data_IF_993335977335
#
_entry.id   IF_993335977335
#
_cell.length_a   1.000
_cell.length_b   1.000
_cell.length_c   1.000
_cell.angle_alpha   90.00
_cell.angle_beta   90.00
_cell.angle_gamma   90.00
#
_symmetry.space_group_name_H-M   'P 1'
#
loop_
_entity.id
_entity.type
_entity.pdbx_description
1 polymer ?
#
# COMPACT_ATOMS: atom_id res chain seq x y z
N UNK A 1 47.18 -7.29 -0.76
CA UNK A 1 45.99 -6.39 -1.76
C UNK A 1 44.64 -6.87 -1.46
N UNK A 2 44.44 -8.05 -0.59
CA UNK A 2 42.90 -8.06 -0.38
C UNK A 2 42.52 -7.15 1.04
N UNK A 3 43.40 -6.83 1.75
CA UNK A 3 43.15 -5.49 2.45
C UNK A 3 42.52 -4.14 2.56
N UNK A 4 43.36 -3.91 1.47
CA UNK A 4 42.73 -2.39 1.09
C UNK A 4 40.90 -2.61 0.39
N UNK A 5 40.72 -3.53 -0.54
CA UNK A 5 39.54 -3.60 -1.05
C UNK A 5 38.00 -4.33 0.22
N UNK A 6 38.66 -4.75 1.58
CA UNK A 6 37.98 -4.68 2.61
C UNK A 6 37.92 -3.67 3.36
N UNK A 7 38.66 -2.82 3.41
CA UNK A 7 38.80 -1.21 4.30
C UNK A 7 37.76 -0.20 3.06
N UNK A 8 38.43 -0.45 1.62
CA UNK A 8 37.22 0.34 0.64
C UNK A 8 35.68 -0.18 0.81
N UNK A 9 34.99 -1.42 1.05
CA UNK A 9 34.18 -1.82 0.75
C UNK A 9 33.78 -1.27 2.48
N UNK A 10 34.24 -1.39 3.68
CA UNK A 10 33.41 -0.58 4.60
C UNK A 10 33.47 0.88 4.83
N UNK A 11 34.89 1.27 4.19
CA UNK A 11 34.55 2.71 4.36
C UNK A 11 33.33 3.43 3.10
N UNK A 12 32.96 2.65 2.12
CA UNK A 12 31.72 3.50 1.12
C UNK A 12 30.97 2.35 2.03
N UNK A 13 30.71 1.74 2.92
CA UNK A 13 29.07 1.37 3.37
C UNK A 13 29.00 2.16 4.61
N UNK A 14 30.09 3.08 4.98
CA UNK A 14 29.75 3.96 6.51
C UNK A 14 29.33 5.51 6.61
N UNK A 15 29.54 5.72 5.26
CA UNK A 15 29.21 6.96 4.56
C UNK A 15 28.04 7.73 4.27
N UNK A 16 26.86 7.26 4.26
CA UNK A 16 25.50 7.45 4.10
C UNK A 16 24.31 6.81 5.46
N UNK A 17 24.76 7.23 6.67
CA UNK A 17 24.11 7.32 7.50
C UNK A 17 23.15 8.72 7.29
N UNK A 18 22.12 8.62 6.65
CA UNK A 18 21.21 9.90 6.84
C UNK A 18 21.56 10.51 8.14
N UNK A 19 20.91 12.08 8.73
CA UNK A 19 21.01 12.33 9.91
C UNK A 19 20.07 11.65 10.27
N UNK A 20 19.23 11.32 10.15
CA UNK A 20 17.28 10.97 10.39
C UNK A 20 18.07 9.18 11.11
N UNK A 21 19.13 8.47 10.52
CA UNK A 21 19.06 7.44 10.53
C UNK A 21 20.46 7.40 11.89
N UNK A 22 21.20 8.28 12.33
CA UNK A 22 22.01 8.58 13.14
C UNK A 22 21.34 8.69 14.27
N UNK A 23 20.05 9.58 14.24
CA UNK A 23 19.46 9.78 15.61
C UNK A 23 18.39 8.81 15.83
N UNK A 24 17.74 8.21 15.01
CA UNK A 24 17.10 6.76 15.35
C UNK A 24 18.09 6.06 16.09
N UNK A 25 19.51 5.83 15.87
CA UNK A 25 20.45 4.44 16.37
C UNK A 25 20.64 5.26 17.78
N UNK A 26 20.70 6.78 17.89
CA UNK A 26 21.30 7.08 19.26
C UNK A 26 19.49 6.67 20.17
N UNK A 27 18.74 7.46 19.80
CA UNK A 27 17.17 7.34 21.00
C UNK A 27 17.46 5.59 21.41
N UNK A 28 17.28 4.80 19.90
CA UNK A 28 17.33 3.51 20.30
C UNK A 28 18.45 2.48 21.58
N UNK A 29 19.67 3.63 21.50
CA UNK A 29 20.16 3.07 22.46
C UNK A 29 20.35 3.76 24.37
N UNK A 30 19.32 4.86 24.18
CA UNK A 30 18.89 5.06 25.40
C UNK A 30 17.49 4.39 25.86
N UNK A 31 16.99 3.80 25.21
CA UNK A 31 16.16 3.48 25.52
C UNK A 31 15.77 2.24 26.48
N UNK A 32 14.67 1.95 27.63
CA UNK A 32 15.14 0.00 27.90
C UNK A 32 14.64 -0.95 27.02
N UNK A 33 15.01 -2.26 27.03
CA UNK A 33 15.15 -3.19 26.43
C UNK A 33 14.05 -3.58 26.49
N UNK A 34 12.71 -3.85 26.96
CA UNK A 34 11.57 -4.03 26.80
C UNK A 34 10.76 -3.19 25.96
N UNK A 35 11.32 -2.14 25.17
CA UNK A 35 10.74 -1.12 24.41
C UNK A 35 11.73 -1.03 23.01
N UNK A 36 12.42 -2.16 22.70
CA UNK A 36 13.14 -2.34 21.63
C UNK A 36 12.67 -3.13 20.52
N UNK A 37 11.55 -4.29 21.13
CA UNK A 37 10.90 -4.77 20.81
C UNK A 37 9.48 -4.21 19.65
N UNK A 38 8.71 -3.33 20.63
CA UNK A 38 7.89 -2.49 19.94
C UNK A 38 8.48 -1.27 18.53
N UNK A 39 9.56 -1.13 18.74
CA UNK A 39 10.32 -0.40 17.72
C UNK A 39 10.30 -1.11 16.26
N UNK A 40 10.80 -2.88 16.77
CA UNK A 40 10.88 -3.77 15.69
C UNK A 40 9.46 -3.85 14.80
N UNK A 41 8.72 -4.03 15.63
CA UNK A 41 7.08 -3.94 15.27
C UNK A 41 6.76 -3.41 14.49
N UNK A 42 7.45 -2.21 14.84
CA UNK A 42 6.64 -0.32 14.18
C UNK A 42 7.35 -0.32 12.92
N UNK A 43 9.02 -0.79 12.70
CA UNK A 43 9.89 -0.89 11.63
C UNK A 43 9.00 -1.72 10.22
N UNK A 44 9.21 -3.08 11.40
CA UNK A 44 8.15 -4.28 10.63
C UNK A 44 6.65 -3.36 9.78
N UNK A 45 6.01 -2.54 10.28
CA UNK A 45 4.62 -1.76 10.32
C UNK A 45 5.20 -1.13 8.85
N UNK A 46 5.78 -0.06 9.25
CA UNK A 46 6.53 0.98 8.43
C UNK A 46 6.78 -0.05 7.20
N UNK A 47 7.25 -1.41 6.72
CA UNK A 47 7.90 -1.34 5.38
C UNK A 47 6.77 -2.30 5.08
N UNK A 48 5.66 -2.82 5.22
CA UNK A 48 4.34 -3.05 5.12
C UNK A 48 3.77 -1.70 3.80
N UNK A 49 3.88 -0.66 5.02
CA UNK A 49 2.91 0.45 4.27
C UNK A 49 3.68 0.76 3.22
N UNK A 50 4.84 0.63 3.07
CA UNK A 50 5.85 1.08 2.03
C UNK A 50 5.78 0.02 0.65
N UNK A 51 5.45 -1.10 1.00
CA UNK A 51 4.76 -2.04 -0.05
C UNK A 51 3.74 -1.62 -0.70
N UNK A 52 3.28 -0.52 -1.35
CA UNK A 52 2.27 0.15 -2.02
C UNK A 52 1.75 -1.25 -3.38
N UNK A 53 1.44 -2.38 -2.90
CA UNK A 53 1.05 -3.06 -4.33
C UNK A 53 0.41 -2.63 -5.36
N UNK A 54 1.11 -2.60 -6.56
CA UNK A 54 0.68 -1.67 -7.66
C UNK A 54 -0.65 -2.14 -7.85
N UNK A 55 -1.78 -1.18 -7.57
CA UNK A 55 -2.87 -1.80 -7.84
C UNK A 55 -3.75 -2.00 -9.32
N UNK A 56 -3.43 -2.97 -9.85
CA UNK A 56 -3.92 -3.02 -10.86
C UNK A 56 -5.12 -2.73 -11.41
N UNK A 57 -5.08 -1.89 -12.54
CA UNK A 57 -6.16 -1.23 -13.23
C UNK A 57 -6.89 -2.12 -13.41
N UNK A 58 -8.56 -1.84 -12.35
CA UNK A 58 -9.71 -2.19 -12.58
C UNK A 58 -10.26 -2.02 -14.00
N UNK A 59 -9.66 -1.17 -14.58
CA UNK A 59 -9.81 -1.08 -16.29
C UNK A 59 -9.82 -2.45 -17.28
N UNK A 60 -8.64 -3.14 -16.50
CA UNK A 60 -8.92 -4.42 -17.61
C UNK A 60 -9.43 -5.31 -16.74
N UNK A 61 -10.61 -5.27 -15.68
CA UNK A 61 -11.27 -6.57 -15.22
C UNK A 61 -12.44 -6.67 -15.98
N UNK A 62 -12.77 -5.40 -15.94
CA UNK A 62 -14.01 -5.51 -16.79
C UNK A 62 -14.28 -5.56 -18.15
N UNK A 63 -13.09 -5.69 -19.30
CA UNK A 63 -12.93 -6.43 -20.77
C UNK A 63 -12.88 -7.78 -20.66
N UNK A 64 -12.87 -8.77 -19.28
CA UNK A 64 -12.70 -10.05 -19.33
C UNK A 64 -14.23 -10.60 -19.36
N UNK A 65 -14.68 -9.50 -19.28
CA UNK A 65 -16.44 -9.85 -19.08
C UNK A 65 -17.20 -9.28 -20.16
N UNK A 66 -16.96 -10.31 -21.27
CA UNK A 66 -17.71 -9.94 -22.65
C UNK A 66 -19.32 -9.17 -22.30
N UNK A 67 -19.44 -8.29 -21.43
CA UNK A 67 -21.07 -7.70 -21.26
C UNK A 67 -20.94 -6.50 -21.90
N UNK A 68 -22.12 -7.06 -22.94
CA UNK A 68 -22.62 -6.01 -24.14
C UNK A 68 -23.77 -5.58 -23.46
N UNK A 69 -23.43 -4.33 -23.10
CA UNK A 69 -24.79 -3.43 -22.16
C UNK A 69 -25.12 -2.61 -23.72
N UNK A 70 -26.47 -2.90 -24.09
CA UNK A 70 -27.40 -2.30 -24.84
C UNK A 70 -28.01 -0.98 -24.58
N UNK A 71 -28.15 0.17 -24.94
CA UNK A 71 -28.87 0.75 -24.86
C UNK A 71 -30.54 1.50 -24.20
N UNK A 72 -30.81 0.54 -24.85
CA UNK A 72 -32.00 -0.19 -24.69
C UNK A 72 -32.57 -1.08 -23.51
N UNK A 73 -31.62 -1.43 -23.77
CA UNK A 73 -31.51 -2.95 -21.51
C UNK A 73 -31.40 -1.92 -20.91
N UNK A 74 -30.67 -1.15 -20.92
CA UNK A 74 -30.56 -0.17 -19.46
C UNK A 74 -31.95 1.06 -19.42
N UNK A 75 -32.44 1.55 -20.43
CA UNK A 75 -33.71 1.95 -20.86
C UNK A 75 -34.77 1.26 -20.23
N UNK A 76 -34.73 0.07 -20.71
CA UNK A 76 -36.05 -0.67 -20.04
C UNK A 76 -35.40 -0.83 -18.56
N UNK A 77 -34.58 -1.96 -17.90
CA UNK A 77 -33.92 -1.94 -16.71
C UNK A 77 -34.25 -1.13 -15.74
N UNK A 78 -33.82 0.29 -16.35
CA UNK A 78 -34.23 1.59 -15.44
C UNK A 78 -36.03 1.80 -15.53
N UNK A 79 -36.57 2.04 -16.49
CA UNK A 79 -37.85 1.87 -16.35
C UNK A 79 -38.82 0.80 -15.49
N UNK A 80 -38.58 -0.43 -15.46
CA UNK A 80 -38.86 -1.65 -14.97
C UNK A 80 -38.46 -1.31 -13.48
N UNK A 81 -37.10 -0.77 -12.54
CA UNK A 81 -36.88 -0.69 -11.36
C UNK A 81 -37.35 0.80 -10.60
N UNK A 82 -37.61 1.77 -11.98
CA UNK A 82 -38.26 2.68 -10.98
C UNK A 82 -39.58 2.86 -11.18
N UNK A 83 -40.76 2.24 -12.24
CA UNK A 83 -42.01 1.87 -12.00
C UNK A 83 -42.72 1.36 -10.90
N UNK A 84 -41.50 0.14 -10.25
CA UNK A 84 -41.62 0.09 -8.68
C UNK A 84 -41.75 0.32 -7.54
N UNK A 85 -41.03 2.09 -8.11
CA UNK A 85 -40.18 2.56 -6.66
C UNK A 85 -41.10 3.57 -6.14
N UNK A 86 -42.33 3.91 -6.95
CA UNK A 86 -43.69 4.72 -7.03
C UNK A 86 -44.84 4.23 -6.38
N UNK A 87 -44.89 3.02 -6.47
CA UNK A 87 -46.35 2.10 -6.62
C UNK A 87 -45.99 2.23 -5.26
N UNK A 88 -44.96 2.25 -4.27
CA UNK A 88 -45.47 2.34 -2.71
C UNK A 88 -46.96 3.31 -1.93
N UNK A 89 -47.54 4.15 -2.77
CA UNK A 89 -48.28 5.25 -2.49
C UNK A 89 -49.58 4.21 -2.85
N UNK A 90 -49.70 3.68 -2.17
CA UNK A 90 -51.38 2.92 -2.64
C UNK A 90 -51.76 2.58 -1.27
N UNK A 91 -52.53 3.67 -0.46
CA UNK A 91 -53.60 3.96 0.90
C UNK A 91 -53.24 4.04 2.30
#
# INVERSE_FOLDING_TARGET
MLDFVYKSSKGVLMARQSAEEKKILESLRALPPEKKSEIIDFIEFLKTKTVKSERRSLKNLWSRFSVQISEQEISDLRKELWENFTSGNEK
#
